data_IF_237969268561
#
_entry.id   IF_237969268561
#
_cell.length_a   1.000
_cell.length_b   1.000
_cell.length_c   1.000
_cell.angle_alpha   90.00
_cell.angle_beta   90.00
_cell.angle_gamma   90.00
#
_symmetry.space_group_name_H-M   'P 1'
#
loop_
_entity.id
_entity.type
_entity.pdbx_description
1 polymer ?
#
# COMPACT_ATOMS: atom_id res chain seq x y z
N UNK A 1 -18.52 2.11 -2.71
CA UNK A 1 -18.07 2.23 -3.78
C UNK A 1 -16.52 1.04 -3.25
N UNK A 2 -16.34 0.69 -4.16
CA UNK A 2 -14.97 -0.05 -4.00
C UNK A 2 -13.68 1.13 -3.67
N UNK A 3 -12.88 0.52 -2.61
CA UNK A 3 -11.31 1.34 -2.72
C UNK A 3 -10.93 1.42 -4.13
N UNK A 4 -10.26 2.98 -4.04
CA UNK A 4 -9.76 3.22 -5.20
C UNK A 4 -8.47 2.82 -5.02
N UNK A 5 -8.10 2.14 -6.43
CA UNK A 5 -6.78 2.00 -6.90
C UNK A 5 -5.55 3.31 -6.90
N UNK A 6 -4.18 2.73 -7.26
CA UNK A 6 -3.20 3.59 -7.27
C UNK A 6 -2.00 2.80 -7.70
N UNK A 7 -1.08 4.12 -8.03
CA UNK A 7 -0.20 2.95 -9.10
C UNK A 7 0.80 2.20 -8.20
N UNK A 8 1.30 0.88 -8.42
CA UNK A 8 2.32 -0.14 -7.69
C UNK A 8 3.28 0.50 -7.23
N UNK A 9 4.06 1.43 -8.08
CA UNK A 9 5.54 1.87 -7.78
C UNK A 9 6.49 1.03 -8.14
N UNK A 10 8.10 1.17 -8.35
CA UNK A 10 8.75 0.38 -8.98
C UNK A 10 9.39 -0.64 -7.93
N UNK A 11 8.92 -0.48 -6.54
CA UNK A 11 9.81 -1.30 -5.92
C UNK A 11 8.92 -2.33 -4.80
N UNK A 12 7.85 -3.36 -5.59
CA UNK A 12 6.96 -3.72 -5.17
C UNK A 12 7.83 -5.21 -5.35
N UNK A 13 8.14 -6.10 -4.16
CA UNK A 13 8.74 -7.56 -4.29
C UNK A 13 7.95 -8.89 -3.76
N UNK A 14 7.98 -9.17 -5.35
CA UNK A 14 7.11 -10.69 -5.30
C UNK A 14 7.54 -12.29 -4.25
N UNK A 15 9.18 -11.78 -3.67
CA UNK A 15 9.42 -12.69 -2.56
C UNK A 15 9.65 -12.51 -0.81
N UNK A 16 8.71 -10.89 -0.98
CA UNK A 16 8.23 -10.94 0.52
C UNK A 16 7.79 -12.51 1.01
N UNK A 17 7.89 -12.16 2.34
CA UNK A 17 7.32 -13.27 3.10
C UNK A 17 6.40 -13.26 3.61
N UNK A 18 5.41 -14.46 3.51
CA UNK A 18 4.23 -14.48 4.33
C UNK A 18 4.29 -14.63 5.86
N UNK A 19 3.72 -13.37 6.88
CA UNK A 19 3.87 -13.40 8.10
C UNK A 19 2.30 -13.88 8.76
N UNK A 20 2.53 -13.93 10.17
CA UNK A 20 0.94 -14.15 10.89
C UNK A 20 0.67 -12.85 11.27
N UNK A 21 -0.48 -12.90 11.36
CA UNK A 21 -1.62 -11.56 11.73
C UNK A 21 -0.84 -11.71 13.59
N UNK A 22 -0.49 -10.33 13.48
CA UNK A 22 0.01 -9.37 14.24
C UNK A 22 1.27 -9.68 14.55
N UNK A 23 1.85 -10.10 12.98
CA UNK A 23 3.69 -10.05 13.22
C UNK A 23 4.05 -8.72 13.10
N UNK A 24 5.29 -8.01 13.15
CA UNK A 24 5.67 -6.81 12.63
C UNK A 24 6.72 -7.19 11.06
N UNK A 25 6.07 -6.17 10.48
CA UNK A 25 6.89 -6.29 9.08
C UNK A 25 8.43 -5.82 9.41
N UNK A 26 8.61 -4.60 10.73
CA UNK A 26 9.97 -4.19 10.89
C UNK A 26 10.61 -4.97 11.47
N UNK A 27 11.69 -5.11 10.85
CA UNK A 27 12.63 -6.00 11.05
C UNK A 27 13.81 -5.36 11.74
N UNK A 28 14.66 -3.87 11.64
CA UNK A 28 15.28 -3.24 11.83
C UNK A 28 14.75 -2.31 12.04
N UNK A 29 14.30 -1.55 13.65
CA UNK A 29 14.04 -0.74 13.84
C UNK A 29 14.75 0.40 13.86
N UNK A 30 14.30 1.53 13.29
CA UNK A 30 15.16 2.90 12.98
C UNK A 30 14.60 3.71 14.28
N UNK A 31 15.99 4.30 14.38
CA UNK A 31 15.81 4.86 15.99
C UNK A 31 15.05 6.16 16.31
N UNK A 32 14.62 6.81 14.99
CA UNK A 32 13.37 7.66 14.60
C UNK A 32 11.80 7.05 14.17
N UNK A 33 11.82 5.84 14.12
CA UNK A 33 10.78 5.27 13.73
C UNK A 33 9.61 5.49 14.73
N UNK A 34 8.52 5.23 14.29
CA UNK A 34 7.03 5.09 15.25
C UNK A 34 6.92 3.97 14.93
N UNK A 35 6.57 2.83 16.02
CA UNK A 35 5.86 1.90 15.68
C UNK A 35 4.37 2.26 15.67
N UNK A 36 3.90 1.59 14.63
CA UNK A 36 2.24 1.64 13.98
C UNK A 36 1.85 0.16 14.52
N UNK A 37 -0.03 0.35 14.99
CA UNK A 37 -0.10 -1.10 14.77
C UNK A 37 -1.23 -0.69 14.03
N UNK A 38 -1.25 -1.48 12.76
CA UNK A 38 -2.17 -1.64 11.41
C UNK A 38 -2.96 -2.59 11.40
N UNK A 39 -4.07 -2.24 11.29
CA UNK A 39 -5.41 -3.16 11.66
C UNK A 39 -6.80 -2.63 10.49
N UNK A 40 -7.46 -3.58 9.92
CA UNK A 40 -9.02 -3.26 9.32
C UNK A 40 -9.24 -4.63 9.01
N UNK A 41 -10.47 -4.54 7.76
CA UNK A 41 -11.32 -5.41 7.26
C UNK A 41 -11.28 -5.37 6.24
N UNK A 42 -11.47 -6.37 5.64
CA UNK A 42 -11.62 -6.41 4.16
C UNK A 42 -12.65 -6.87 3.76
N UNK A 43 -13.41 -6.24 2.95
CA UNK A 43 -15.02 -6.75 2.73
C UNK A 43 -15.51 -6.67 1.47
N UNK A 44 -16.57 -7.29 0.75
CA UNK A 44 -16.89 -7.46 -0.20
C UNK A 44 -18.19 -6.38 -0.14
N UNK A 45 -18.07 -5.49 -1.13
CA UNK A 45 -18.49 -4.35 -1.73
C UNK A 45 -20.50 -4.41 -1.17
N UNK A 46 -20.86 -5.74 -1.89
CA UNK A 46 -22.33 -5.84 -2.19
C UNK A 46 -22.55 -6.79 -0.59
N UNK A 47 -22.08 -7.34 -0.06
CA UNK A 47 -23.06 -8.01 1.09
C UNK A 47 -22.11 -7.63 2.15
N UNK A 48 -21.47 -6.53 2.00
CA UNK A 48 -20.64 -6.04 3.57
C UNK A 48 -19.92 -6.74 4.29
N UNK A 49 -19.93 -8.20 3.59
CA UNK A 49 -18.93 -9.18 4.69
C UNK A 49 -17.72 -9.13 3.86
N UNK A 50 -17.26 -9.76 5.60
CA UNK A 50 -15.37 -10.01 5.86
C UNK A 50 -15.31 -10.76 4.18
N UNK A 51 -13.95 -10.19 4.10
CA UNK A 51 -13.34 -11.65 2.77
C UNK A 51 -12.24 -12.47 3.83
N UNK A 52 -12.51 -14.01 4.06
CA UNK A 52 -11.70 -14.27 4.38
C UNK A 52 -10.24 -14.85 3.45
N UNK A 53 -9.27 -14.91 3.98
CA UNK A 53 -8.15 -15.61 3.09
C UNK A 53 -7.76 -15.02 2.19
N UNK A 54 -7.94 -13.53 2.20
CA UNK A 54 -7.65 -12.78 1.17
C UNK A 54 -6.02 -12.38 1.52
N UNK A 55 -5.12 -12.52 0.36
CA UNK A 55 -3.54 -11.81 0.95
C UNK A 55 -3.36 -10.30 0.49
N UNK A 56 -3.62 -9.64 1.82
CA UNK A 56 -2.80 -8.70 2.32
C UNK A 56 -1.35 -8.16 2.17
N UNK A 57 -0.81 -7.68 0.75
CA UNK A 57 0.71 -7.27 1.14
C UNK A 57 0.85 -5.97 0.67
N UNK A 58 2.04 -5.81 1.44
CA UNK A 58 2.25 -4.53 2.13
C UNK A 58 3.82 -4.54 2.15
N UNK A 59 4.50 -3.22 1.73
CA UNK A 59 5.40 -2.30 1.70
C UNK A 59 5.49 -1.14 1.79
N UNK A 60 6.62 -0.59 2.63
CA UNK A 60 6.52 0.98 2.60
C UNK A 60 8.73 1.10 2.84
N UNK A 61 8.90 2.29 2.75
CA UNK A 61 10.12 2.98 2.73
C UNK A 61 10.78 2.96 4.38
N UNK A 62 11.66 2.41 4.52
CA UNK A 62 12.38 3.31 6.47
C UNK A 62 12.56 5.14 6.09
N UNK A 63 12.26 5.15 8.15
CA UNK A 63 12.49 6.72 7.98
C UNK A 63 13.53 7.79 6.94
N UNK A 64 14.46 7.02 6.52
CA UNK A 64 15.47 7.87 5.38
C UNK A 64 15.03 7.53 4.28
N UNK A 65 13.57 7.46 3.73
CA UNK A 65 12.92 7.02 2.28
C UNK A 65 13.14 6.37 1.39
N UNK A 66 14.40 5.30 2.34
CA UNK A 66 14.60 3.39 1.41
C UNK A 66 13.99 2.40 1.70
N UNK A 67 13.91 1.68 0.81
CA UNK A 67 13.88 0.49 0.61
C UNK A 67 14.79 -0.22 1.09
N UNK A 68 14.56 -1.69 1.68
CA UNK A 68 15.78 -2.62 1.83
C UNK A 68 16.57 -3.00 0.34
N UNK A 69 15.56 -3.05 -0.89
CA UNK A 69 16.72 -3.24 -1.72
C UNK A 69 17.88 -2.01 -2.10
N UNK A 70 17.31 -1.06 -1.60
CA UNK A 70 18.16 -0.32 -2.55
C UNK A 70 19.42 0.78 -0.92
N UNK A 71 19.11 -0.19 0.51
CA UNK A 71 19.74 0.39 1.62
C UNK A 71 20.32 -1.27 2.21
N UNK A 72 21.04 -2.03 1.69
CA UNK A 72 21.51 -3.33 2.28
C UNK A 72 21.70 -3.28 3.81
N UNK A 73 22.72 -1.94 3.51
CA UNK A 73 23.77 -1.90 4.93
C UNK A 73 22.90 -1.83 5.77
N UNK A 74 22.03 -1.00 5.81
CA UNK A 74 21.17 -0.42 7.47
C UNK A 74 19.75 -1.19 7.31
N UNK A 75 19.75 -2.25 6.53
CA UNK A 75 18.06 -2.96 6.29
C UNK A 75 18.47 -4.56 5.61
N UNK A 76 17.94 -5.27 6.93
CA UNK A 76 17.50 -6.73 6.48
C UNK A 76 16.77 -6.82 5.44
N UNK A 77 17.12 -7.62 4.74
CA UNK A 77 16.44 -8.34 3.83
C UNK A 77 14.65 -8.66 4.21
N UNK A 78 14.24 -7.95 3.18
CA UNK A 78 12.49 -7.89 3.68
C UNK A 78 11.94 -6.98 4.48
N UNK A 79 13.07 -6.46 5.53
CA UNK A 79 12.54 -5.42 5.99
C UNK A 79 11.47 -4.72 5.64
N UNK A 80 10.81 -4.31 6.56
CA UNK A 80 9.41 -3.33 5.77
C UNK A 80 8.61 -4.02 5.21
N UNK A 81 8.78 -5.16 4.64
CA UNK A 81 7.30 -6.08 4.24
C UNK A 81 6.92 -7.20 4.42
N UNK A 82 5.61 -7.41 4.01
CA UNK A 82 4.98 -9.00 4.90
C UNK A 82 3.78 -9.15 3.67
N UNK A 83 3.31 -10.07 3.87
CA UNK A 83 2.08 -11.01 3.04
C UNK A 83 0.98 -11.21 4.45
N UNK A 84 -0.04 -10.94 4.40
CA UNK A 84 -0.97 -11.33 5.47
C UNK A 84 -2.23 -12.50 4.94
N UNK A 85 -2.84 -12.88 5.58
CA UNK A 85 -4.02 -13.67 5.58
C UNK A 85 -5.38 -13.33 5.94
N UNK A 86 -6.03 -12.52 5.62
CA UNK A 86 -7.47 -12.50 6.23
C UNK A 86 -7.62 -13.42 7.19
N UNK A 87 -8.54 -13.60 8.40
CA UNK A 87 -9.34 -14.09 9.32
C UNK A 87 -9.91 -14.57 8.72
N UNK A 88 -11.04 -15.53 9.37
CA UNK A 88 -12.64 -15.90 8.82
C UNK A 88 -13.47 -14.82 9.08
N UNK A 89 -13.47 -13.52 9.44
CA UNK A 89 -14.08 -12.29 9.34
C UNK A 89 -13.75 -11.33 8.37
N UNK A 90 -12.66 -11.48 7.97
CA UNK A 90 -11.73 -10.74 6.57
C UNK A 90 -10.55 -9.41 7.52
N UNK A 91 -10.90 -9.88 8.69
CA UNK A 91 -9.57 -8.99 9.51
C UNK A 91 -8.78 -9.72 9.38
N UNK A 92 -7.67 -8.36 9.17
CA UNK A 92 -6.00 -8.20 9.09
C UNK A 92 -5.53 -7.28 10.08
N UNK A 93 -4.28 -7.73 10.83
CA UNK A 93 -3.92 -7.04 11.42
C UNK A 93 -1.96 -6.92 11.58
N UNK A 94 -1.54 -6.03 12.05
CA UNK A 94 0.55 -6.30 11.74
C UNK A 94 0.95 -5.08 12.30
N UNK A 95 2.30 -4.93 12.93
CA UNK A 95 3.03 -3.65 12.87
C UNK A 95 3.87 -3.28 11.95
N UNK A 96 3.81 -2.17 11.83
CA UNK A 96 4.48 -1.23 10.68
C UNK A 96 5.24 -0.05 11.14
N UNK A 97 5.92 0.98 10.65
CA UNK A 97 5.97 2.31 10.97
C UNK A 97 5.10 2.93 10.17
N UNK A 98 4.70 4.20 11.06
CA UNK A 98 4.48 5.53 10.20
C UNK A 98 5.23 5.76 8.86
N UNK A 99 4.59 5.95 7.83
CA UNK A 99 5.81 6.23 6.93
C UNK A 99 5.73 7.67 6.97
N UNK A 100 7.44 8.20 6.32
CA UNK A 100 8.32 9.36 6.16
C UNK A 100 7.85 9.61 5.23
N UNK A 101 7.71 10.67 4.20
CA UNK A 101 7.63 11.79 3.12
C UNK A 101 9.57 11.01 2.52
N UNK A 102 9.47 11.46 0.76
CA UNK A 102 10.15 11.08 0.12
C UNK A 102 10.44 11.68 -0.93
N UNK A 103 11.90 12.18 -1.09
CA UNK A 103 12.42 12.80 -2.44
C UNK A 103 12.44 11.83 -3.95
N UNK A 104 11.49 12.08 -4.75
CA UNK A 104 12.25 11.00 -6.02
C UNK A 104 13.94 11.57 -6.19
N UNK A 105 14.51 10.33 -6.74
CA UNK A 105 15.65 10.86 -7.32
C UNK A 105 15.74 11.75 -8.29
N UNK A 106 16.35 12.92 -8.10
CA UNK A 106 16.52 14.01 -8.88
C UNK A 106 18.18 13.76 -9.47
N UNK A 107 19.10 13.04 -9.87
CA UNK A 107 20.13 12.98 -10.31
C UNK A 107 19.75 12.82 -12.01
N UNK A 108 18.89 12.27 -11.97
CA UNK A 108 18.82 11.84 -13.88
C UNK A 108 17.73 12.77 -14.50
N UNK A 109 17.28 12.55 -15.51
CA UNK A 109 16.57 13.24 -16.77
C UNK A 109 14.71 13.57 -16.34
N UNK A 110 14.81 12.78 -14.84
CA UNK A 110 12.85 13.02 -14.38
C UNK A 110 13.12 14.27 -13.62
N UNK A 111 14.16 14.19 -12.93
CA UNK A 111 14.92 15.75 -11.86
C UNK A 111 15.33 17.49 -12.74
N UNK A 112 15.72 17.11 -13.70
CA UNK A 112 15.66 18.16 -14.79
C UNK A 112 14.66 18.78 -15.29
N UNK A 113 13.49 17.42 -15.75
CA UNK A 113 12.45 17.77 -16.04
C UNK A 113 11.15 18.34 -14.79
N UNK A 114 11.51 18.39 -13.47
CA UNK A 114 11.09 18.93 -12.56
C UNK A 114 11.50 20.33 -12.00
N UNK A 115 12.78 20.37 -12.25
CA UNK A 115 12.93 21.66 -12.56
C UNK A 115 12.76 22.66 -13.24
N UNK A 116 12.55 21.71 -14.29
CA UNK A 116 11.74 23.17 -15.83
C UNK A 116 9.90 23.33 -15.25
N UNK A 117 9.70 22.30 -14.58
CA UNK A 117 8.06 22.73 -14.33
C UNK A 117 8.29 23.34 -13.25
N UNK A 118 9.17 23.83 -12.46
CA UNK A 118 9.45 24.11 -10.98
C UNK A 118 8.39 23.52 -10.23
N UNK A 119 8.70 22.29 -10.48
CA UNK A 119 7.80 21.38 -9.22
C UNK A 119 9.55 20.64 -8.22
N UNK A 120 8.84 20.58 -7.09
CA UNK A 120 9.55 20.07 -5.81
C UNK A 120 9.26 18.37 -6.53
N UNK A 121 10.31 17.93 -5.97
CA UNK A 121 10.62 16.10 -6.35
C UNK A 121 10.15 15.34 -4.87
N UNK A 122 9.46 15.78 -4.03
CA UNK A 122 8.78 14.94 -2.77
C UNK A 122 7.48 14.22 -3.15
N UNK A 123 7.17 13.49 -2.48
CA UNK A 123 6.24 12.63 -2.86
C UNK A 123 5.25 12.52 -1.14
N UNK A 124 4.48 12.46 -0.78
CA UNK A 124 3.60 12.49 0.57
C UNK A 124 4.25 10.84 1.34
N UNK A 125 4.52 10.77 2.38
CA UNK A 125 4.71 9.56 3.03
C UNK A 125 2.97 8.15 2.96
N UNK A 126 3.40 7.06 2.37
CA UNK A 126 2.62 5.83 2.19
C UNK A 126 3.30 4.86 2.34
N UNK A 127 2.12 4.08 2.79
CA UNK A 127 2.26 2.80 2.58
C UNK A 127 1.73 2.49 1.46
N UNK A 128 2.32 0.99 0.95
CA UNK A 128 1.96 0.11 -0.36
C UNK A 128 1.13 -0.98 0.34
N UNK A 129 0.23 -0.95 -0.47
CA UNK A 129 -0.86 -2.24 -0.42
C UNK A 129 -1.21 -3.17 -1.93
N UNK A 130 -1.08 -4.13 -1.99
CA UNK A 130 -1.35 -5.14 -2.69
C UNK A 130 -2.46 -5.84 -2.08
N UNK A 131 -4.05 -6.18 -2.52
CA UNK A 131 -4.81 -7.11 -2.02
C UNK A 131 -5.24 -8.11 -3.04
N UNK A 132 -5.36 -9.34 -2.63
CA UNK A 132 -5.27 -10.52 -3.48
C UNK A 132 -6.45 -11.30 -3.19
N UNK A 133 -7.19 -12.39 -4.00
CA UNK A 133 -8.27 -12.94 -3.32
C UNK A 133 -8.51 -13.68 -4.83
N UNK A 134 -8.94 -15.06 -4.96
CA UNK A 134 -9.61 -15.98 -6.18
C UNK A 134 -10.78 -15.28 -6.79
N UNK A 135 -11.33 -14.80 -6.07
CA UNK A 135 -12.85 -14.54 -6.69
C UNK A 135 -12.83 -12.49 -6.83
N UNK A 136 -12.56 -11.93 -5.86
CA UNK A 136 -12.63 -10.98 -5.91
C UNK A 136 -11.59 -10.08 -6.75
N UNK A 137 -11.59 -8.69 -7.84
CA UNK A 137 -10.57 -7.75 -8.32
C UNK A 137 -9.34 -7.98 -7.39
N UNK A 138 -8.45 -7.62 -7.76
CA UNK A 138 -6.90 -7.64 -7.02
C UNK A 138 -7.57 -6.27 -6.79
N UNK A 139 -6.62 -5.36 -5.84
CA UNK A 139 -6.83 -3.84 -5.28
C UNK A 139 -4.84 -3.60 -5.27
N UNK A 140 -4.50 -2.83 -6.28
CA UNK A 140 -3.25 -1.88 -5.68
C UNK A 140 -3.47 -0.29 -5.28
N UNK A 141 -2.62 -0.38 -4.07
CA UNK A 141 -3.12 1.17 -3.66
C UNK A 141 -1.64 1.50 -3.06
N UNK A 142 -1.88 3.16 -2.58
CA UNK A 142 -1.00 3.38 -1.68
C UNK A 142 -1.63 4.45 -0.45
N UNK A 143 -1.10 4.18 0.43
CA UNK A 143 -2.54 4.63 1.91
C UNK A 143 -1.35 6.21 2.66
N UNK A 144 -2.25 7.51 2.50
CA UNK A 144 -1.12 8.27 3.04
C UNK A 144 -1.74 9.19 4.02
N UNK A 145 -0.74 9.56 5.03
CA UNK A 145 -1.08 10.01 6.07
C UNK A 145 -2.18 11.28 5.92
N UNK A 146 -3.21 11.73 6.62
CA UNK A 146 -3.90 12.65 6.72
C UNK A 146 -2.79 14.04 7.08
N UNK A 147 -2.14 13.84 7.49
CA UNK A 147 -1.18 14.96 8.19
C UNK A 147 0.05 15.34 7.20
N UNK A 148 -0.38 14.88 6.31
CA UNK A 148 0.89 15.10 5.50
C UNK A 148 0.94 16.34 4.35
N UNK A 149 2.38 16.93 4.38
CA UNK A 149 2.27 18.37 3.64
C UNK A 149 2.15 18.66 2.24
N UNK A 150 2.54 17.16 1.43
CA UNK A 150 2.69 16.98 0.63
C UNK A 150 1.34 16.60 -0.32
N UNK A 151 0.51 16.15 0.11
CA UNK A 151 -0.65 15.31 -0.16
C UNK A 151 -1.63 16.13 -1.51
N UNK A 152 -1.73 17.52 -1.28
CA UNK A 152 -1.95 18.39 -2.64
C UNK A 152 -0.94 18.23 -3.65
N UNK A 153 0.27 18.19 -3.69
CA UNK A 153 1.41 18.52 -4.68
C UNK A 153 2.15 17.21 -4.88
N UNK A 154 1.19 16.10 -4.56
CA UNK A 154 2.39 15.22 -4.74
C UNK A 154 3.34 14.91 -6.36
N UNK A 155 4.44 14.54 -6.06
CA UNK A 155 5.04 14.44 -7.45
C UNK A 155 4.88 13.90 -8.72
N UNK A 156 4.08 12.48 -8.11
CA UNK A 156 3.64 11.21 -9.12
C UNK A 156 1.79 11.52 -9.07
N UNK A 157 0.80 12.70 -8.51
CA UNK A 157 -0.39 12.70 -8.86
C UNK A 157 -1.39 11.70 -8.07
N UNK A 158 -0.78 10.48 -7.15
CA UNK A 158 -1.15 9.43 -7.22
C UNK A 158 -2.53 9.23 -6.22
N UNK A 159 -2.33 10.72 -4.93
CA UNK A 159 -3.56 11.19 -4.19
C UNK A 159 -4.41 10.89 -4.32
N UNK A 160 -5.38 9.96 -3.38
CA UNK A 160 -6.90 10.08 -3.63
C UNK A 160 -7.52 9.98 -2.28
N UNK A 161 -8.61 10.75 -2.04
CA UNK A 161 -9.11 10.98 -0.52
C UNK A 161 -10.01 9.58 0.04
N UNK A 162 -10.22 8.64 -0.51
CA UNK A 162 -10.49 7.33 -0.16
C UNK A 162 -9.01 6.32 0.65
N UNK A 163 -8.00 6.93 0.39
CA UNK A 163 -6.73 6.38 0.69
C UNK A 163 -5.93 7.13 2.09
N UNK A 164 -6.66 7.57 2.82
CA UNK A 164 -6.23 8.00 3.69
C UNK A 164 -6.09 7.66 4.85
N UNK A 165 -4.87 7.48 5.45
CA UNK A 165 -4.75 7.18 6.94
C UNK A 165 -4.69 7.85 8.38
N UNK A 166 -5.30 7.36 9.32
CA UNK A 166 -5.64 8.35 10.35
C UNK A 166 -4.93 8.11 11.38
N UNK A 167 -3.79 8.34 11.91
CA UNK A 167 -3.03 7.97 12.85
C UNK A 167 -3.50 8.78 14.43
N UNK A 168 -3.39 7.40 15.30
CA UNK A 168 -4.43 7.60 16.25
C UNK A 168 -3.34 7.39 17.71
N UNK A 169 -3.26 7.73 18.55
CA UNK A 169 -2.17 7.49 20.26
C UNK A 169 -2.80 5.89 20.34
N UNK A 170 -1.90 5.03 20.14
CA UNK A 170 -1.93 3.59 20.54
C UNK A 170 -2.49 3.58 22.33
N UNK A 171 -3.53 2.68 22.55
CA UNK A 171 -3.72 2.71 24.14
C UNK A 171 -3.30 0.93 24.20
N UNK A 172 -2.55 0.81 25.19
CA UNK A 172 -2.16 -0.23 25.91
C UNK A 172 -1.60 -1.42 24.81
N UNK A 173 -1.26 -1.05 23.86
CA UNK A 173 -0.39 -1.99 22.78
C UNK A 173 0.25 -2.77 23.50
N UNK A 174 -0.16 -4.52 23.13
CA UNK A 174 1.03 -5.50 23.54
C UNK A 174 2.46 -5.30 22.81
N UNK A 175 2.26 -4.69 22.00
CA UNK A 175 4.16 -4.71 21.53
C UNK A 175 4.74 -2.71 21.48
N UNK A 176 4.04 -2.40 22.34
CA UNK A 176 4.18 -1.09 22.37
C UNK A 176 4.61 -0.37 21.25
N UNK A 177 3.41 -0.49 20.28
CA UNK A 177 3.22 0.59 19.34
C UNK A 177 2.99 2.06 20.20
N UNK A 178 3.24 2.81 19.06
CA UNK A 178 2.69 4.47 19.47
C UNK A 178 2.01 4.73 18.84
N UNK A 179 1.28 4.11 17.69
CA UNK A 179 0.73 4.63 16.96
C UNK A 179 -0.41 3.55 16.49
N UNK A 180 -1.62 3.99 16.44
CA UNK A 180 -3.06 3.14 15.76
C UNK A 180 -3.33 3.40 14.35
N UNK A 181 -3.77 2.56 13.34
CA UNK A 181 -4.31 3.02 12.65
C UNK A 181 -5.11 1.65 12.12
N UNK A 182 -6.61 2.40 11.60
CA UNK A 182 -7.55 1.70 10.64
C UNK A 182 -7.82 2.03 9.57
N UNK A 183 -7.56 0.78 8.93
CA UNK A 183 -8.22 1.00 7.44
C UNK A 183 -8.99 0.19 6.54
N UNK A 184 -9.96 0.29 6.39
CA UNK A 184 -11.05 -0.67 5.82
C UNK A 184 -10.59 -0.63 4.16
N UNK A 185 -10.67 -2.20 3.54
CA UNK A 185 -10.62 -2.55 1.93
C UNK A 185 -12.40 -2.78 1.48
N UNK A 186 -12.66 -2.36 0.72
CA UNK A 186 -14.31 -2.78 -0.25
C UNK A 186 -13.42 -3.26 -1.45
N UNK A 187 -13.65 -4.31 -1.70
CA UNK A 187 -13.20 -5.00 -2.94
C UNK A 187 -14.36 -5.58 -3.76
N UNK A 188 -14.31 -5.55 -5.00
CA UNK A 188 -15.70 -6.11 -6.03
C UNK A 188 -15.47 -7.52 -6.68
N UNK A 189 -16.33 -7.93 -6.78
CA UNK A 189 -16.42 -9.21 -7.06
C UNK A 189 -16.00 -9.46 -8.37
N UNK A 190 -15.46 -10.38 -8.75
CA UNK A 190 -14.45 -10.60 -10.26
C UNK A 190 -15.64 -11.09 -11.04
N UNK A 191 -17.03 -11.33 -10.33
CA UNK A 191 -18.41 -11.58 -11.62
C UNK A 191 -18.39 -9.94 -12.23
N UNK A 192 -18.10 -9.21 -11.79
CA UNK A 192 -18.09 -7.73 -12.97
C UNK A 192 -16.91 -7.40 -13.66
N UNK A 193 -15.82 -8.30 -13.58
CA UNK A 193 -14.99 -8.34 -14.82
C UNK A 193 -15.67 -8.28 -15.78
N UNK A 194 -15.64 -7.53 -16.98
CA UNK A 194 -16.41 -7.94 -18.44
C UNK A 194 -15.26 -8.82 -18.89
N UNK A 195 -16.08 -9.91 -19.14
CA UNK A 195 -15.12 -10.69 -20.49
C UNK A 195 -14.50 -10.02 -21.38
N UNK A 196 -13.11 -10.32 -21.76
CA UNK A 196 -12.70 -9.72 -22.55
C UNK A 196 -12.44 -10.72 -24.09
N UNK A 197 -13.04 -11.70 -23.92
CA UNK A 197 -12.97 -12.34 -25.17
C UNK A 197 -14.35 -12.01 -25.88
N UNK A 198 -15.48 -11.12 -25.40
CA UNK A 198 -16.28 -10.54 -26.24
C UNK A 198 -15.96 -9.66 -26.81
N UNK A 199 -14.82 -8.95 -26.83
CA UNK A 199 -14.23 -7.97 -27.39
C UNK A 199 -13.20 -8.36 -29.24
N UNK A 200 -12.62 -9.61 -28.32
CA UNK A 200 -11.66 -10.47 -29.47
C UNK A 200 -12.97 -10.60 -30.68
N UNK A 201 -14.17 -11.44 -30.46
CA UNK A 201 -14.37 -11.91 -31.58
C UNK A 201 -15.00 -11.05 -32.37
N UNK A 202 -15.54 -9.61 -32.07
CA UNK A 202 -15.65 -8.57 -32.82
C UNK A 202 -14.77 -8.16 -33.93
N UNK A 203 -13.02 -8.07 -33.36
CA UNK A 203 -12.16 -7.67 -34.15
C UNK A 203 -11.67 -8.48 -35.50
N UNK A 204 -11.96 -9.55 -35.48
CA UNK A 204 -12.32 -10.65 -36.66
C UNK A 204 -13.15 -10.43 -37.57
N UNK A 205 -13.53 -9.66 -37.87
CA UNK A 205 -13.98 -8.79 -38.90
C UNK A 205 -13.50 -8.65 -40.20
N UNK A 206 -12.90 -9.98 -40.53
CA UNK A 206 -11.98 -9.30 -41.99
C UNK A 206 -12.82 -8.88 -43.01
N UNK A 207 -13.59 -7.74 -42.89
CA UNK A 207 -14.15 -7.31 -43.93
C UNK A 207 -13.30 -5.38 -44.33
N UNK A 208 -12.07 -5.49 -44.76
CA UNK A 208 -11.41 -4.32 -45.93
C UNK A 208 -10.61 -4.91 -47.14
#
# INVERSE_FOLDING_TARGET
>A
APTSSSLLGPFWNPTAPFRDLGASIVQDMPKDGQLTFFHGVIRDIDTGKGIPNAVFDTWQASTNGKYDTHDPENQSQHNLRGKFRTNADGKFWFYCLKPTEYAVDTSGPNGELLRIMGRHSYRPAHIHIMITHPEYLSLTAQLYPKDDPYLETDTVCAVKDDLMLDFQPAKDDAKGAELDVEFNVNLASKKYRSDITMFMENTNQNTF
#
